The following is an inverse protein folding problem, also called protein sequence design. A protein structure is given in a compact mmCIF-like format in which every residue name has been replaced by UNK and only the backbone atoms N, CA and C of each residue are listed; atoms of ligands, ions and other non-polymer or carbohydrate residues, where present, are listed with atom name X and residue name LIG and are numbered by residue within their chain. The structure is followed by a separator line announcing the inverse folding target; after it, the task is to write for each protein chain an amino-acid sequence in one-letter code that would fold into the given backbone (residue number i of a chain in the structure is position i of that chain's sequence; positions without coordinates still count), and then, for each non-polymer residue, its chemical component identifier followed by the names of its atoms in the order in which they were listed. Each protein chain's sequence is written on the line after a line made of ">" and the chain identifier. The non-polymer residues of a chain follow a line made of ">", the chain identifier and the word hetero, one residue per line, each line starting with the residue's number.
data_IF_449257625949
#
_entry.id   IF_449257625949
#
_cell.length_a   1.000
_cell.length_b   1.000
_cell.length_c   1.000
_cell.angle_alpha   90.00
_cell.angle_beta   90.00
_cell.angle_gamma   90.00
#
_symmetry.space_group_name_H-M   'P 1'
#
loop_
_entity.id
_entity.type
_entity.pdbx_description
1 polymer ?
#
# COMPACT_ATOMS: atom_id res chain seq x y z
N UNK A 1 -28.27 0.41 47.44
CA UNK A 1 -29.02 1.79 46.54
C UNK A 1 -30.14 1.04 45.10
N UNK A 2 -30.88 1.51 44.91
CA UNK A 2 -32.28 0.89 44.37
C UNK A 2 -31.91 1.86 43.16
N UNK A 3 -32.33 1.08 42.01
CA UNK A 3 -33.35 2.11 41.08
C UNK A 3 -33.52 0.79 39.64
N UNK A 4 -34.64 0.34 40.41
CA UNK A 4 -35.50 -0.90 38.94
C UNK A 4 -36.06 0.35 38.19
N UNK A 5 -35.62 0.82 37.18
CA UNK A 5 -36.28 0.92 36.36
C UNK A 5 -36.23 0.19 35.28
N UNK A 6 -37.87 -1.02 35.64
CA UNK A 6 -38.52 -1.61 35.52
C UNK A 6 -39.49 -1.37 34.11
N UNK A 7 -38.16 -1.01 32.90
CA UNK A 7 -39.05 -0.83 31.95
C UNK A 7 -39.27 -1.74 30.67
N UNK A 8 -40.79 -2.21 30.90
CA UNK A 8 -41.13 -3.64 30.57
C UNK A 8 -41.32 -4.28 28.88
N UNK A 9 -40.38 -3.14 28.60
CA UNK A 9 -40.71 -2.75 26.92
C UNK A 9 -39.05 -3.43 26.20
N UNK A 10 -37.80 -3.41 27.49
CA UNK A 10 -36.72 -3.08 27.13
C UNK A 10 -36.18 -4.54 28.31
N UNK A 11 -35.41 -5.52 27.17
CA UNK A 11 -34.94 -6.30 28.51
C UNK A 11 -33.49 -6.33 27.87
N UNK A 12 -32.78 -5.73 29.66
CA UNK A 12 -31.20 -5.83 29.29
C UNK A 12 -31.10 -7.11 29.69
N UNK A 13 -30.44 -8.04 28.59
CA UNK A 13 -29.70 -8.90 28.61
C UNK A 13 -27.75 -9.08 28.66
N UNK A 14 -27.29 -9.32 29.59
CA UNK A 14 -25.82 -9.40 30.13
C UNK A 14 -25.36 -10.74 29.92
N UNK A 15 -25.25 -11.98 28.69
CA UNK A 15 -25.24 -12.77 28.79
C UNK A 15 -23.83 -13.26 27.38
N UNK A 16 -22.39 -13.01 27.80
CA UNK A 16 -21.41 -13.00 27.14
C UNK A 16 -21.47 -14.11 25.66
N UNK A 17 -22.27 -15.57 26.39
CA UNK A 17 -22.36 -16.12 25.21
C UNK A 17 -22.93 -15.87 24.29
N UNK A 18 -24.00 -14.89 24.62
CA UNK A 18 -24.43 -14.25 23.05
C UNK A 18 -24.32 -13.54 21.99
N UNK A 19 -22.44 -12.60 22.38
CA UNK A 19 -21.82 -12.00 22.08
C UNK A 19 -20.99 -12.52 20.99
N UNK A 20 -21.16 -14.27 19.98
CA UNK A 20 -20.42 -14.87 19.94
C UNK A 20 -20.16 -14.06 18.19
N UNK A 21 -20.66 -13.04 17.60
CA UNK A 21 -20.95 -12.84 16.40
C UNK A 21 -19.83 -11.67 16.35
N UNK A 22 -19.54 -11.28 17.61
CA UNK A 22 -17.90 -10.04 17.81
C UNK A 22 -16.82 -10.28 17.45
N UNK A 23 -16.60 -11.79 17.23
CA UNK A 23 -15.57 -12.81 16.10
C UNK A 23 -14.86 -12.39 14.80
N UNK A 24 -16.40 -11.40 14.51
CA UNK A 24 -15.96 -11.34 13.04
C UNK A 24 -15.08 -10.58 12.86
N UNK A 25 -15.58 -9.57 13.84
CA UNK A 25 -14.75 -8.09 13.68
C UNK A 25 -13.11 -8.43 14.24
N UNK A 26 -13.14 -9.47 15.36
CA UNK A 26 -11.74 -9.72 15.82
C UNK A 26 -10.92 -10.49 14.76
N UNK A 27 -11.61 -11.19 13.81
CA UNK A 27 -10.97 -12.25 12.78
C UNK A 27 -10.60 -11.15 11.84
N UNK A 28 -11.22 -9.66 11.61
CA UNK A 28 -10.74 -9.00 10.72
C UNK A 28 -9.85 -8.36 10.94
N UNK A 29 -9.45 -8.26 12.51
CA UNK A 29 -8.55 -7.54 12.97
C UNK A 29 -7.19 -8.24 13.18
N UNK A 30 -7.13 -9.54 13.43
CA UNK A 30 -6.24 -10.64 13.20
C UNK A 30 -5.14 -10.88 11.91
N UNK A 31 -4.22 -10.76 12.08
CA UNK A 31 -3.30 -10.93 10.82
C UNK A 31 -1.87 -12.10 11.29
N UNK A 32 -1.26 -12.11 9.74
CA UNK A 32 -0.13 -13.12 10.06
C UNK A 32 1.10 -12.87 10.90
N UNK A 33 1.29 -11.48 10.00
CA UNK A 33 2.84 -10.58 10.28
C UNK A 33 2.38 -9.03 10.33
N UNK A 34 3.31 -8.44 11.04
CA UNK A 34 3.76 -7.32 10.64
C UNK A 34 5.01 -6.73 10.07
N UNK A 35 5.06 -6.25 8.60
CA UNK A 35 6.15 -5.86 8.36
C UNK A 35 6.68 -4.28 8.58
N UNK A 36 7.59 -4.07 8.51
CA UNK A 36 8.03 -2.76 9.02
C UNK A 36 8.81 -2.40 7.39
N UNK A 37 8.34 -0.64 6.91
CA UNK A 37 8.30 -0.44 6.04
C UNK A 37 8.28 1.29 5.86
N UNK A 38 8.14 2.18 4.89
CA UNK A 38 7.94 3.53 4.42
C UNK A 38 7.58 4.20 3.27
N UNK A 39 7.00 5.28 3.13
CA UNK A 39 6.52 5.11 1.90
C UNK A 39 8.01 6.25 1.08
N UNK A 40 8.65 5.75 -0.42
CA UNK A 40 9.42 6.53 -1.20
C UNK A 40 8.71 7.39 -1.51
N UNK A 41 7.84 8.00 -1.22
CA UNK A 41 7.10 9.77 -2.27
C UNK A 41 8.23 10.33 -1.48
N UNK A 42 8.24 11.77 -2.60
CA UNK A 42 8.64 13.10 -2.30
C UNK A 42 7.67 14.02 -1.40
N UNK A 43 7.87 13.51 0.15
CA UNK A 43 6.43 14.29 0.62
C UNK A 43 7.60 14.75 2.15
N UNK A 44 8.59 14.90 2.36
CA UNK A 44 9.50 15.14 3.42
C UNK A 44 8.96 14.36 4.56
N UNK A 45 7.58 13.74 4.68
CA UNK A 45 7.65 12.37 5.85
C UNK A 45 8.58 12.27 5.96
N UNK A 46 8.78 10.54 5.33
CA UNK A 46 9.44 10.08 6.22
C UNK A 46 9.35 8.67 7.04
N UNK A 47 7.34 8.51 7.34
CA UNK A 47 6.98 8.23 8.38
C UNK A 47 7.33 6.68 8.32
N UNK A 48 7.43 5.90 9.33
CA UNK A 48 7.56 4.34 9.53
C UNK A 48 6.04 3.57 9.39
N UNK A 49 6.08 2.83 9.37
CA UNK A 49 4.75 2.13 9.12
C UNK A 49 4.87 1.05 9.10
N UNK A 50 3.85 0.32 10.21
CA UNK A 50 3.83 -1.01 10.06
C UNK A 50 2.57 -1.72 9.10
N UNK A 51 3.36 -2.53 8.23
CA UNK A 51 2.26 -3.32 7.28
C UNK A 51 1.79 -4.08 7.80
N UNK A 52 0.38 -4.48 7.50
CA UNK A 52 0.05 -5.85 8.10
C UNK A 52 -0.51 -6.79 6.63
N UNK A 53 -0.10 -8.40 7.40
CA UNK A 53 -0.29 -8.70 5.97
C UNK A 53 -1.49 -10.18 6.90
N UNK A 54 -2.36 -10.56 6.14
CA UNK A 54 -2.95 -11.47 6.42
C UNK A 54 -3.25 -12.71 5.11
N UNK A 55 -3.26 -13.71 5.35
CA UNK A 55 -3.39 -14.42 4.14
C UNK A 55 -2.74 -14.34 2.92
N UNK A 56 -1.29 -14.05 3.54
CA UNK A 56 -0.47 -14.02 2.77
C UNK A 56 -0.66 -12.56 1.61
N UNK A 57 -1.35 -11.95 2.21
CA UNK A 57 -1.61 -10.66 1.27
C UNK A 57 -1.85 -9.40 2.24
N UNK A 58 -1.37 -8.33 1.43
CA UNK A 58 -1.23 -6.59 2.15
C UNK A 58 -2.63 -6.14 2.55
N UNK A 59 -2.59 -5.96 3.77
CA UNK A 59 -4.23 -5.55 4.14
C UNK A 59 -4.41 -4.21 4.36
N UNK A 60 -3.82 -3.91 5.29
CA UNK A 60 -3.50 -2.73 5.21
C UNK A 60 -2.68 -2.16 5.86
N UNK A 61 -1.91 -0.77 6.57
CA UNK A 61 -0.89 -0.44 7.37
C UNK A 61 -1.63 0.52 8.75
N UNK A 62 -0.71 0.99 9.55
CA UNK A 62 -0.86 1.53 10.34
C UNK A 62 0.77 2.04 10.96
N UNK A 63 0.84 3.22 11.63
CA UNK A 63 1.94 3.99 11.82
C UNK A 63 3.07 3.06 13.20
N UNK A 64 3.94 3.45 12.21
CA UNK A 64 4.72 2.91 13.77
C UNK A 64 4.93 3.97 14.80
N UNK A 65 5.02 3.39 15.69
CA UNK A 65 4.68 4.47 17.86
C UNK A 65 6.77 4.48 17.82
N UNK A 66 7.31 3.54 17.31
CA UNK A 66 8.85 3.74 17.99
C UNK A 66 9.92 4.19 17.58
N UNK A 67 9.89 5.44 16.91
CA UNK A 67 10.45 6.68 17.03
C UNK A 67 11.55 6.69 18.32
N UNK A 68 13.09 6.54 18.21
CA UNK A 68 13.31 7.32 19.22
C UNK A 68 13.18 8.25 20.08
N UNK A 69 12.80 8.46 21.50
CA UNK A 69 12.73 9.67 22.01
C UNK A 69 14.23 11.27 21.82
N UNK A 70 13.90 12.15 21.43
CA UNK A 70 14.96 13.04 21.05
C UNK A 70 15.21 13.72 21.97
N UNK A 71 14.45 13.89 23.59
CA UNK A 71 14.99 14.76 25.20
C UNK A 71 14.26 14.65 25.54
N UNK A 72 14.12 14.81 26.88
CA UNK A 72 12.98 15.24 27.55
C UNK A 72 12.61 16.52 27.98
N UNK A 73 11.73 16.52 27.77
CA UNK A 73 10.33 17.49 27.75
C UNK A 73 9.90 18.22 26.36
N UNK A 74 10.36 17.22 25.52
CA UNK A 74 10.22 18.03 23.66
C UNK A 74 8.94 16.49 23.91
N UNK A 75 7.84 16.97 22.61
CA UNK A 75 6.98 15.57 22.72
C UNK A 75 7.61 14.72 21.59
N UNK A 76 7.01 13.48 21.01
CA UNK A 76 7.40 12.56 20.71
C UNK A 76 7.23 12.92 19.48
N UNK A 77 8.10 11.86 18.45
CA UNK A 77 7.38 11.88 17.22
C UNK A 77 6.10 11.58 16.16
N UNK A 78 5.96 9.99 17.31
CA UNK A 78 4.85 9.25 16.90
C UNK A 78 3.93 10.11 17.18
N UNK A 79 2.66 9.77 16.21
CA UNK A 79 2.36 8.53 15.07
C UNK A 79 2.99 8.94 13.79
N UNK A 80 3.23 10.36 13.51
CA UNK A 80 3.34 10.71 11.88
C UNK A 80 2.20 10.40 11.59
N UNK A 81 2.59 9.88 10.04
CA UNK A 81 1.56 9.25 8.92
C UNK A 81 0.82 10.62 8.65
N UNK A 82 0.10 9.82 7.52
CA UNK A 82 -1.08 11.30 6.65
C UNK A 82 -2.38 9.90 6.18
N UNK A 83 -3.37 10.74 5.36
CA UNK A 83 -4.23 10.26 4.72
C UNK A 83 -4.08 9.57 3.40
N UNK A 84 -2.12 10.12 2.79
CA UNK A 84 -2.00 9.36 1.76
C UNK A 84 -1.13 8.30 2.05
N UNK A 85 -0.41 8.24 3.05
CA UNK A 85 0.22 6.86 3.16
C UNK A 85 -1.05 5.99 3.65
N UNK A 86 -1.68 6.16 4.80
CA UNK A 86 -2.34 5.34 5.31
C UNK A 86 -3.37 4.35 4.22
N UNK A 87 -3.60 5.12 2.99
CA UNK A 87 -4.27 4.60 1.92
C UNK A 87 -3.15 3.85 0.60
N UNK A 88 -1.75 3.54 1.08
CA UNK A 88 -0.59 3.18 -0.31
C UNK A 88 -1.37 1.30 -0.22
N UNK A 89 -1.75 0.92 0.70
CA UNK A 89 -1.80 -0.63 0.90
C UNK A 89 -2.63 -0.81 -0.70
N UNK A 90 -3.93 0.55 -1.21
CA UNK A 90 -4.68 0.01 -2.00
C UNK A 90 -3.95 -0.22 -3.97
N UNK A 91 -2.35 0.58 -3.74
CA UNK A 91 -1.64 0.15 -5.25
C UNK A 91 -1.55 -0.81 -5.56
N UNK A 92 -1.48 -1.76 -4.09
CA UNK A 92 -0.68 -3.51 -4.79
C UNK A 92 -1.85 -4.08 -5.93
N UNK A 93 -2.90 -3.99 -5.19
CA UNK A 93 -3.90 -5.13 -5.85
C UNK A 93 -4.67 -4.27 -7.05
N UNK A 94 -4.55 -2.72 -6.93
CA UNK A 94 -5.82 -1.41 -7.53
C UNK A 94 -5.40 -1.83 -9.06
N UNK A 95 -6.82 -1.85 -9.93
CA UNK A 95 -6.29 -1.71 -11.91
C UNK A 95 -5.53 -0.82 -11.93
N UNK A 96 -4.23 -0.04 -11.39
CA UNK A 96 -3.75 1.24 -11.88
C UNK A 96 -2.38 0.40 -11.70
N UNK A 97 -2.34 -0.91 -11.09
CA UNK A 97 -0.90 -1.59 -10.99
C UNK A 97 -0.10 -2.15 -12.20
N UNK A 98 0.52 -1.49 -12.74
CA UNK A 98 1.44 -2.00 -13.58
C UNK A 98 2.01 -3.54 -13.28
N UNK A 99 1.55 -4.22 -14.09
CA UNK A 99 1.75 -5.77 -13.62
C UNK A 99 2.98 -6.53 -14.76
N UNK A 100 3.20 -5.92 -16.26
CA UNK A 100 4.41 -6.11 -16.89
C UNK A 100 5.11 -4.96 -17.42
N UNK A 101 6.11 -5.27 -17.97
CA UNK A 101 7.19 -4.29 -19.27
C UNK A 101 5.83 -3.81 -20.15
N UNK A 102 5.72 -2.51 -20.19
CA UNK A 102 5.63 -1.74 -21.24
C UNK A 102 6.34 -0.97 -21.72
N UNK A 103 6.15 -1.11 -23.74
CA UNK A 103 6.40 -0.44 -24.84
C UNK A 103 5.44 0.24 -25.94
N UNK A 104 5.45 1.56 -26.21
CA UNK A 104 4.26 1.85 -27.27
C UNK A 104 4.80 0.94 -28.32
N UNK A 105 3.58 0.57 -28.99
CA UNK A 105 3.52 -0.33 -29.98
C UNK A 105 4.38 -0.04 -31.33
N UNK A 106 4.25 1.08 -31.68
CA UNK A 106 5.00 1.97 -32.90
C UNK A 106 6.60 1.58 -32.90
N UNK A 107 7.32 1.46 -31.13
CA UNK A 107 8.25 1.85 -30.57
C UNK A 107 8.75 0.04 -31.10
N UNK A 108 8.38 -0.47 -30.77
CA UNK A 108 8.50 -1.88 -30.38
C UNK A 108 8.57 -2.67 -32.35
N UNK A 109 7.63 -2.14 -33.08
CA UNK A 109 8.03 -2.68 -34.48
C UNK A 109 9.40 -1.69 -34.90
N UNK A 110 9.47 -1.03 -35.07
CA UNK A 110 10.93 -0.29 -35.34
C UNK A 110 12.26 -1.21 -34.10
N UNK A 111 11.99 -0.86 -32.92
CA UNK A 111 13.10 -1.80 -32.23
C UNK A 111 13.49 -3.26 -33.11
N UNK A 112 12.11 -4.02 -32.89
CA UNK A 112 12.20 -5.37 -33.98
C UNK A 112 12.93 -5.39 -35.02
N UNK A 113 12.04 -4.03 -36.03
CA UNK A 113 12.88 -4.20 -37.49
C UNK A 113 14.77 -3.83 -37.28
N UNK A 114 15.25 -2.83 -36.23
CA UNK A 114 16.85 -2.45 -36.25
C UNK A 114 17.26 -3.69 -35.58
N UNK A 115 16.43 -4.50 -34.62
CA UNK A 115 17.39 -5.67 -34.27
C UNK A 115 17.56 -6.87 -34.78
N UNK A 116 16.65 -6.75 -36.17
CA UNK A 116 16.79 -7.58 -37.07
C UNK A 116 18.00 -7.55 -38.07
N UNK A 117 18.14 -5.64 -38.59
CA UNK A 117 19.21 -5.34 -39.24
C UNK A 117 20.89 -5.33 -38.57
N UNK A 118 20.87 -5.45 -37.03
CA UNK A 118 21.93 -4.91 -36.39
C UNK A 118 21.97 -6.26 -35.45
N UNK A 119 23.12 -6.70 -35.08
CA UNK A 119 23.58 -7.67 -34.31
C UNK A 119 23.61 -7.24 -33.03
N UNK A 120 24.24 -5.77 -32.74
CA UNK A 120 24.48 -4.86 -31.57
C UNK A 120 23.29 -3.97 -31.10
N UNK A 121 22.80 -4.64 -29.87
CA UNK A 121 21.51 -3.42 -29.48
C UNK A 121 21.83 -2.53 -29.39
N UNK A 122 22.91 -1.52 -29.17
CA UNK A 122 23.40 0.04 -29.11
C UNK A 122 23.27 0.33 -30.55
N UNK A 123 24.17 0.20 -31.83
CA UNK A 123 23.92 0.08 -32.83
C UNK A 123 22.88 0.30 -33.93
N UNK A 124 21.48 -0.72 -33.22
CA UNK A 124 20.33 -0.98 -33.41
C UNK A 124 19.51 0.39 -32.54
N UNK A 125 19.45 0.77 -31.26
CA UNK A 125 19.22 2.21 -30.72
C UNK A 125 19.92 3.33 -31.57
N UNK A 126 20.84 3.25 -31.57
CA UNK A 126 21.82 4.08 -32.41
C UNK A 126 20.80 4.82 -33.71
N UNK A 127 20.96 3.20 -34.70
CA UNK A 127 19.50 3.71 -35.85
C UNK A 127 18.11 4.26 -36.03
N UNK A 128 17.97 4.10 -34.60
CA UNK A 128 16.26 4.63 -34.53
C UNK A 128 16.35 5.78 -34.26
N UNK A 129 17.04 5.98 -32.96
CA UNK A 129 17.59 7.79 -32.19
C UNK A 129 18.06 8.56 -33.35
N UNK A 130 19.06 8.27 -34.20
CA UNK A 130 19.41 9.42 -35.02
C UNK A 130 18.76 9.25 -36.73
N UNK A 131 17.79 8.42 -36.77
CA UNK A 131 16.41 8.97 -37.94
C UNK A 131 15.43 9.80 -37.94
N UNK A 132 15.41 10.76 -37.97
CA UNK A 132 14.51 11.86 -38.15
C UNK A 132 12.86 11.08 -38.47
N UNK A 133 12.72 10.75 -39.72
CA UNK A 133 11.79 10.03 -39.68
C UNK A 133 11.36 9.00 -38.90
N UNK A 134 12.25 8.13 -38.18
CA UNK A 134 11.38 7.19 -37.07
C UNK A 134 11.12 7.93 -35.70
N UNK A 135 11.34 8.94 -35.26
CA UNK A 135 11.12 9.87 -34.49
C UNK A 135 10.02 10.63 -34.51
N UNK A 136 9.02 10.53 -35.59
CA UNK A 136 7.98 11.64 -35.73
C UNK A 136 7.20 10.56 -35.60
N UNK A 137 7.00 8.86 -35.58
CA UNK A 137 6.16 7.85 -35.76
C UNK A 137 5.59 7.94 -34.16
#
# INVERSE_FOLDING_TARGET
>A
MSNTDNNHWIKDETDAKLRSWEEFYRNRWQHDKVVRSTHGVNCTGSCTWMIHVKDGIVTWEMQGLDYPTLEKGLPPYEPRGCQRGISFSWYLYSPLRVKYPYIRGALLDLWKKARAEHDDPVDAWKSLVTNPESRER
#
